data_IF_187203113198
#
_entry.id   IF_187203113198
#
_cell.length_a   1.000
_cell.length_b   1.000
_cell.length_c   1.000
_cell.angle_alpha   90.00
_cell.angle_beta   90.00
_cell.angle_gamma   90.00
#
_symmetry.space_group_name_H-M   'P 1'
#
loop_
_entity.id
_entity.type
_entity.pdbx_description
1 polymer ?
#
# COMPACT_ATOMS: atom_id res chain seq x y z
N UNK A 1 -36.64 -11.50 -2.38
CA UNK A 1 -35.33 -11.65 -2.56
C UNK A 1 -34.60 -10.61 -2.20
N UNK A 2 -33.55 -10.68 -0.93
CA UNK A 2 -32.81 -9.71 -0.35
C UNK A 2 -32.12 -9.01 -1.88
N UNK A 3 -31.98 -7.91 -1.87
CA UNK A 3 -31.22 -6.45 -3.15
C UNK A 3 -29.42 -7.40 -2.71
N UNK A 4 -28.83 -7.76 -3.98
CA UNK A 4 -27.70 -7.80 -4.23
C UNK A 4 -26.86 -6.95 -3.54
N UNK A 5 -25.84 -7.62 -2.57
CA UNK A 5 -24.95 -6.32 -2.22
C UNK A 5 -24.04 -5.66 -3.26
N UNK A 6 -23.20 -4.49 -2.63
CA UNK A 6 -22.98 -3.43 -3.60
C UNK A 6 -21.50 -3.81 -2.98
N UNK A 7 -20.06 -3.91 -3.95
CA UNK A 7 -18.69 -3.89 -3.53
C UNK A 7 -18.34 -2.82 -4.05
N UNK A 8 -17.23 -1.47 -3.25
CA UNK A 8 -16.84 -0.53 -4.15
C UNK A 8 -15.19 -0.95 -3.83
N UNK A 9 -14.37 -1.07 -4.97
CA UNK A 9 -12.89 -1.55 -5.28
C UNK A 9 -12.42 -0.27 -5.56
N UNK A 10 -11.94 0.67 -4.21
CA UNK A 10 -11.00 2.07 -4.18
C UNK A 10 -9.70 1.47 -4.56
N UNK A 11 -8.93 2.05 -5.52
CA UNK A 11 -7.49 1.82 -6.44
C UNK A 11 -7.09 2.96 -5.76
N UNK A 12 -6.14 3.12 -4.70
CA UNK A 12 -5.07 4.13 -3.95
C UNK A 12 -3.75 4.35 -5.07
N UNK A 13 -3.52 3.49 -5.57
CA UNK A 13 -2.42 2.96 -6.50
C UNK A 13 -2.12 4.26 -7.52
N UNK A 14 -1.35 5.31 -7.48
CA UNK A 14 -1.14 6.11 -8.82
C UNK A 14 -0.92 5.23 -10.25
N UNK A 15 -0.45 3.83 -10.04
CA UNK A 15 -0.15 3.79 -11.09
C UNK A 15 -1.76 3.20 -12.19
N UNK A 16 -2.72 2.95 -11.55
CA UNK A 16 -4.12 2.70 -11.75
C UNK A 16 -4.10 0.97 -11.66
N UNK A 17 -4.38 1.12 -13.13
CA UNK A 17 -5.13 -0.84 -13.46
C UNK A 17 -3.87 -1.54 -13.48
N UNK A 18 -3.05 -0.71 -13.59
CA UNK A 18 -0.94 -1.30 -13.96
C UNK A 18 -0.61 -1.41 -12.93
N UNK A 19 -1.55 -1.64 -11.60
CA UNK A 19 -0.88 -1.71 -10.12
C UNK A 19 -1.05 -3.25 -9.32
N UNK A 20 -0.51 -3.27 -8.39
CA UNK A 20 -0.35 -4.81 -7.78
C UNK A 20 -1.45 -4.10 -6.72
N UNK A 21 -2.02 -3.10 -6.39
CA UNK A 21 -3.24 -2.77 -5.86
C UNK A 21 -4.46 -2.96 -6.57
N UNK A 22 -4.72 -2.57 -7.69
CA UNK A 22 -5.88 -3.37 -8.84
C UNK A 22 -5.91 -4.82 -8.51
N UNK A 23 -4.15 -5.15 -8.88
CA UNK A 23 -4.54 -6.99 -9.26
C UNK A 23 -5.23 -7.79 -8.09
N UNK A 24 -4.79 -7.29 -6.86
CA UNK A 24 -4.86 -8.16 -5.39
C UNK A 24 -6.51 -7.71 -5.41
N UNK A 25 -6.68 -6.44 -5.04
CA UNK A 25 -8.32 -5.98 -5.24
C UNK A 25 -9.22 -6.67 -6.26
N UNK A 26 -8.76 -6.52 -7.31
CA UNK A 26 -9.35 -7.28 -8.30
C UNK A 26 -10.12 -8.85 -7.93
N UNK A 27 -9.02 -9.64 -7.60
CA UNK A 27 -9.40 -10.78 -7.17
C UNK A 27 -9.96 -10.79 -6.28
N UNK A 28 -10.09 -10.13 -5.22
CA UNK A 28 -10.69 -10.50 -4.29
C UNK A 28 -12.42 -9.80 -4.60
N UNK A 29 -12.49 -8.93 -5.31
CA UNK A 29 -13.84 -8.29 -5.90
C UNK A 29 -14.21 -9.57 -7.04
N UNK A 30 -14.06 -10.37 -7.74
CA UNK A 30 -14.22 -11.23 -8.52
C UNK A 30 -14.90 -12.50 -7.60
N UNK A 31 -13.88 -12.93 -6.45
CA UNK A 31 -14.41 -13.42 -5.46
C UNK A 31 -16.05 -13.57 -4.89
N UNK A 32 -15.93 -11.84 -4.94
CA UNK A 32 -17.21 -11.74 -4.18
C UNK A 32 -18.40 -11.49 -5.22
N UNK A 33 -17.90 -11.19 -6.75
CA UNK A 33 -19.10 -11.61 -8.09
C UNK A 33 -19.93 -12.60 -8.02
N UNK A 34 -18.42 -14.00 -8.05
CA UNK A 34 -18.97 -15.16 -8.27
C UNK A 34 -19.69 -15.63 -6.59
N UNK A 35 -19.79 -14.65 -5.55
CA UNK A 35 -20.68 -14.77 -4.88
C UNK A 35 -22.48 -13.86 -4.83
N UNK A 36 -22.43 -13.43 -5.99
CA UNK A 36 -23.56 -12.66 -6.35
C UNK A 36 -23.43 -11.05 -5.96
N UNK A 37 -22.43 -10.50 -5.48
CA UNK A 37 -21.93 -8.96 -5.31
C UNK A 37 -22.14 -8.22 -6.79
N UNK A 38 -22.57 -6.82 -6.45
CA UNK A 38 -22.35 -6.50 -8.08
C UNK A 38 -21.30 -5.55 -7.47
N UNK A 39 -20.21 -5.18 -8.56
CA UNK A 39 -19.25 -4.17 -8.13
C UNK A 39 -18.92 -3.35 -9.11
N UNK A 40 -18.46 -1.90 -8.14
CA UNK A 40 -18.05 -0.75 -9.09
C UNK A 40 -16.20 -0.20 -8.50
N UNK A 41 -15.65 -0.14 -9.46
CA UNK A 41 -14.02 0.23 -8.87
C UNK A 41 -14.09 1.98 -9.34
N UNK A 42 -13.25 2.46 -8.70
CA UNK A 42 -13.25 4.01 -8.38
C UNK A 42 -11.44 4.05 -8.30
N UNK A 43 -10.81 4.73 -9.13
CA UNK A 43 -9.36 4.78 -9.36
C UNK A 43 -9.37 6.63 -8.71
N UNK A 44 -8.79 6.66 -7.72
CA UNK A 44 -9.15 7.57 -6.52
C UNK A 44 -7.49 8.62 -7.12
N UNK A 45 -6.97 8.94 -7.61
CA UNK A 45 -6.52 9.51 -8.90
C UNK A 45 -7.23 10.19 -9.81
N UNK A 46 -8.17 9.71 -10.16
CA UNK A 46 -9.05 10.52 -11.30
C UNK A 46 -10.10 11.24 -10.36
N UNK A 47 -10.75 10.42 -9.51
CA UNK A 47 -11.60 10.98 -8.38
C UNK A 47 -11.18 12.11 -7.90
N UNK A 48 -10.40 12.45 -7.05
CA UNK A 48 -10.10 13.59 -6.45
C UNK A 48 -9.48 14.53 -7.02
N UNK A 49 -9.24 14.86 -8.09
CA UNK A 49 -8.77 15.90 -9.24
C UNK A 49 -9.50 16.66 -9.61
N UNK A 50 -11.16 16.64 -9.58
CA UNK A 50 -12.38 16.87 -10.07
C UNK A 50 -13.22 17.03 -9.19
N UNK A 51 -14.76 18.35 -9.52
CA UNK A 51 -15.38 18.00 -8.68
C UNK A 51 -16.16 17.08 -8.72
N UNK A 52 -16.38 16.59 -9.95
CA UNK A 52 -18.04 15.68 -10.62
C UNK A 52 -17.52 14.29 -10.48
N UNK A 53 -15.66 14.02 -10.06
CA UNK A 53 -14.96 12.61 -9.59
C UNK A 53 -15.39 12.67 -8.18
N UNK A 54 -15.15 14.02 -7.81
CA UNK A 54 -15.22 13.57 -5.74
C UNK A 54 -16.60 13.62 -5.92
N UNK A 55 -17.61 13.64 -6.72
CA UNK A 55 -19.45 13.81 -6.23
C UNK A 55 -19.42 12.38 -6.39
N UNK A 56 -18.80 11.60 -7.61
CA UNK A 56 -19.14 10.27 -8.09
C UNK A 56 -18.56 9.41 -6.97
N UNK A 57 -17.46 9.43 -6.65
CA UNK A 57 -16.82 8.81 -5.52
C UNK A 57 -17.44 8.76 -4.35
N UNK A 58 -18.27 10.03 -4.02
CA UNK A 58 -18.67 10.11 -2.40
C UNK A 58 -20.07 9.23 -2.81
N UNK A 59 -20.87 9.09 -4.05
CA UNK A 59 -21.76 8.32 -4.30
C UNK A 59 -21.59 7.22 -3.89
N UNK A 60 -20.49 6.85 -5.00
CA UNK A 60 -20.01 5.16 -5.12
C UNK A 60 -19.83 4.94 -3.53
N UNK A 61 -19.51 5.59 -2.85
CA UNK A 61 -18.98 5.29 -1.08
C UNK A 61 -20.27 4.88 -0.37
N UNK A 62 -21.41 5.33 -1.11
CA UNK A 62 -22.65 5.61 -0.04
C UNK A 62 -23.27 4.76 -0.36
N UNK A 63 -23.25 4.14 -1.45
CA UNK A 63 -23.82 2.72 -2.44
C UNK A 63 -23.11 1.69 -2.26
N UNK A 64 -21.85 1.39 -1.48
CA UNK A 64 -22.27 -0.02 -1.44
C UNK A 64 -22.22 -0.28 0.15
N UNK A 65 -22.12 -1.69 -0.24
CA UNK A 65 -22.23 -2.24 1.44
C UNK A 65 -21.00 -3.06 2.10
N UNK A 66 -19.98 -3.14 1.07
CA UNK A 66 -18.12 -3.26 1.36
C UNK A 66 -17.71 -2.46 0.41
N UNK A 67 -16.62 -1.43 1.23
CA UNK A 67 -15.47 -1.14 0.44
C UNK A 67 -13.95 -1.67 0.92
N UNK A 68 -13.61 -1.75 -0.56
CA UNK A 68 -12.23 -2.41 -0.87
C UNK A 68 -10.65 -1.22 -0.72
N UNK A 69 -10.71 -0.94 -0.07
CA UNK A 69 -9.23 0.17 -0.48
C UNK A 69 -8.17 -0.18 -0.50
N UNK A 70 -7.62 -0.83 -1.96
CA UNK A 70 -6.39 -1.33 -2.30
C UNK A 70 -5.35 -0.20 -2.36
N UNK A 71 -4.71 -0.35 -1.86
CA UNK A 71 -3.31 0.53 -1.79
C UNK A 71 -2.35 0.05 -1.77
N UNK A 72 -0.95 1.05 -2.44
CA UNK A 72 0.55 0.76 -1.83
C UNK A 72 1.13 1.36 -0.65
N UNK A 73 2.34 1.00 -0.31
CA UNK A 73 2.23 1.98 0.90
C UNK A 73 3.67 2.65 0.25
N UNK A 74 4.34 3.63 0.09
CA UNK A 74 5.21 4.34 -0.12
C UNK A 74 6.16 5.02 0.65
N UNK A 75 7.44 4.43 1.30
CA UNK A 75 7.96 5.09 2.06
C UNK A 75 7.48 5.18 3.53
N UNK A 76 6.59 4.43 3.77
CA UNK A 76 5.94 4.72 5.73
C UNK A 76 4.34 5.04 5.39
N UNK A 77 4.01 5.88 4.31
CA UNK A 77 2.90 7.06 4.02
C UNK A 77 1.93 5.61 2.85
N UNK A 78 1.00 6.47 2.41
CA UNK A 78 -0.09 6.40 1.64
C UNK A 78 0.34 7.40 0.65
N UNK A 79 0.17 6.96 -0.80
CA UNK A 79 -0.60 8.12 -1.86
C UNK A 79 -1.15 9.03 -1.51
N UNK A 80 -0.56 10.27 -1.93
CA UNK A 80 -1.11 11.63 -1.84
C UNK A 80 -2.83 11.59 -2.27
N UNK A 81 -2.87 10.82 -2.97
CA UNK A 81 -4.00 11.27 -3.67
C UNK A 81 -5.17 10.57 -2.88
N UNK A 82 -4.47 8.94 -2.25
CA UNK A 82 -5.42 7.91 -1.04
C UNK A 82 -5.58 9.04 -0.05
N UNK A 83 -5.15 9.71 0.47
CA UNK A 83 -4.47 10.82 1.78
C UNK A 83 -5.91 11.44 1.84
N UNK A 84 -6.06 12.23 -0.02
CA UNK A 84 -7.67 13.57 -0.31
C UNK A 84 -8.53 12.83 -0.08
N UNK A 85 -8.77 11.11 -0.95
CA UNK A 85 -9.95 10.51 -0.45
C UNK A 85 -10.42 10.23 0.55
N UNK A 86 -9.40 9.90 1.49
CA UNK A 86 -9.33 9.74 2.76
C UNK A 86 -10.43 11.15 3.34
N UNK A 87 -9.57 12.40 3.60
CA UNK A 87 -9.82 13.33 4.15
C UNK A 87 -11.38 13.70 3.13
N UNK A 88 -11.82 13.50 2.22
CA UNK A 88 -12.73 14.17 1.33
C UNK A 88 -14.55 13.10 1.86
N UNK A 89 -14.00 11.34 2.07
CA UNK A 89 -14.94 10.93 2.83
C UNK A 89 -14.91 11.01 4.00
N UNK A 90 -14.56 11.48 4.66
CA UNK A 90 -14.66 11.39 6.41
C UNK A 90 -15.06 12.59 6.11
N UNK A 91 -14.58 13.99 5.69
CA UNK A 91 -15.35 15.27 5.67
C UNK A 91 -17.30 15.26 5.47
N UNK A 92 -17.23 14.25 4.02
CA UNK A 92 -18.71 14.28 4.16
C UNK A 92 -19.33 13.67 4.52
N UNK A 93 -18.87 12.43 5.47
CA UNK A 93 -19.36 11.47 6.90
C UNK A 93 -19.59 11.99 7.83
N UNK A 94 -18.83 13.18 8.35
CA UNK A 94 -19.59 14.18 9.18
C UNK A 94 -20.76 14.93 8.44
N UNK A 95 -20.64 15.35 7.65
CA UNK A 95 -22.24 15.92 7.02
C UNK A 95 -23.43 15.55 7.12
N UNK A 96 -23.07 14.05 5.92
CA UNK A 96 -24.02 13.69 5.69
C UNK A 96 -24.05 12.26 6.90
N UNK A 97 -24.58 11.61 7.72
CA UNK A 97 -24.91 10.31 8.50
C UNK A 97 -25.05 9.31 7.87
N UNK A 98 -24.24 7.89 7.73
CA UNK A 98 -24.41 6.64 6.81
C UNK A 98 -25.66 6.71 6.98
N UNK A 99 -26.53 5.94 5.98
CA UNK A 99 -27.76 5.16 5.81
C UNK A 99 -28.08 3.56 6.45
N UNK A 100 -26.96 3.18 6.35
CA UNK A 100 -26.61 1.55 6.25
C UNK A 100 -25.44 1.46 6.77
N UNK A 101 -25.05 0.37 7.29
CA UNK A 101 -24.05 -0.11 7.94
C UNK A 101 -23.28 -0.70 6.51
N UNK A 102 -22.01 -0.26 6.69
CA UNK A 102 -20.72 -0.21 5.53
C UNK A 102 -19.58 -1.20 6.21
N UNK A 103 -19.16 -2.12 5.65
CA UNK A 103 -17.41 -2.61 5.57
C UNK A 103 -16.50 -1.99 4.94
N UNK A 104 -15.65 -1.52 5.61
CA UNK A 104 -13.99 -1.02 5.65
C UNK A 104 -13.26 -2.04 5.47
N UNK A 105 -12.61 -2.56 3.97
CA UNK A 105 -11.78 -3.86 4.30
C UNK A 105 -10.47 -2.72 3.45
N UNK A 106 -9.04 -2.69 3.79
CA UNK A 106 -8.42 -2.24 3.33
C UNK A 106 -6.83 -3.75 3.08
N UNK A 107 -6.24 -3.66 1.54
CA UNK A 107 -5.43 -4.07 0.91
C UNK A 107 -4.10 -3.44 0.96
N UNK A 108 -2.93 -3.41 1.83
CA UNK A 108 -1.92 -2.85 1.41
C UNK A 108 -0.42 -3.82 1.41
N UNK A 109 -0.12 -3.14 0.16
CA UNK A 109 1.14 -3.61 -0.67
C UNK A 109 2.20 -2.97 -0.63
N UNK A 110 3.57 -3.75 -0.34
CA UNK A 110 4.77 -2.77 -0.07
C UNK A 110 5.90 -3.28 -0.85
N UNK A 111 6.60 -2.60 -1.44
CA UNK A 111 7.86 -3.75 -2.42
C UNK A 111 8.37 -4.43 -1.23
N UNK A 112 9.06 -3.98 -0.20
CA UNK A 112 9.69 -4.59 0.80
C UNK A 112 8.96 -5.76 1.53
N UNK A 113 9.76 -6.86 1.57
CA UNK A 113 9.25 -7.96 2.02
C UNK A 113 8.74 -8.29 3.60
N UNK A 114 9.55 -7.20 4.56
CA UNK A 114 8.53 -7.16 6.43
C UNK A 114 6.69 -6.52 6.25
N UNK A 115 6.16 -7.58 6.39
CA UNK A 115 4.56 -7.06 6.40
C UNK A 115 4.82 -6.12 7.74
N UNK A 116 5.50 -6.21 8.44
CA UNK A 116 5.49 -4.97 9.98
C UNK A 116 5.25 -3.73 9.70
N UNK A 117 5.98 -3.49 8.66
CA UNK A 117 6.00 -1.76 7.92
C UNK A 117 4.71 -1.45 7.93
N UNK A 118 3.58 -2.48 7.51
CA UNK A 118 2.17 -2.11 6.89
C UNK A 118 1.42 -1.52 8.37
N UNK A 119 2.09 -2.02 9.40
CA UNK A 119 0.82 -2.27 10.54
C UNK A 119 0.85 -0.80 11.21
N UNK A 120 1.13 0.19 10.73
CA UNK A 120 0.87 1.14 11.15
C UNK A 120 0.03 2.06 10.22
N UNK A 121 -0.03 1.56 9.28
CA UNK A 121 -0.47 2.04 7.69
C UNK A 121 -2.07 1.54 7.79
N UNK A 122 -2.53 0.09 8.62
CA UNK A 122 -3.60 -0.68 8.70
C UNK A 122 -4.45 -0.41 10.24
N UNK A 123 -4.00 0.62 11.00
CA UNK A 123 -3.88 0.99 11.95
C UNK A 123 -4.43 2.66 12.14
N UNK A 124 -4.12 3.25 10.74
CA UNK A 124 -4.48 4.46 9.93
C UNK A 124 -5.82 4.09 9.43
N UNK A 125 -5.84 3.21 8.69
CA UNK A 125 -7.43 2.85 7.98
C UNK A 125 -8.33 2.05 9.46
N UNK A 126 -7.81 1.46 10.01
CA UNK A 126 -8.99 1.41 10.75
C UNK A 126 -9.43 2.75 12.21
N UNK A 127 -8.77 3.61 12.05
CA UNK A 127 -8.97 4.63 12.92
C UNK A 127 -9.50 5.10 11.82
N UNK A 128 -9.43 5.80 10.29
CA UNK A 128 -10.44 5.61 9.93
C UNK A 128 -11.75 5.50 9.51
N UNK A 129 -11.63 4.32 9.43
CA UNK A 129 -12.85 3.41 9.68
C UNK A 129 -13.23 3.91 11.16
N UNK A 130 -13.26 3.99 11.73
CA UNK A 130 -14.00 4.58 13.52
C UNK A 130 -14.65 5.65 13.07
N UNK A 131 -13.41 6.52 12.82
CA UNK A 131 -14.02 8.26 12.76
C UNK A 131 -14.67 8.56 11.27
N UNK A 132 -15.17 7.81 10.69
CA UNK A 132 -15.80 8.05 9.23
C UNK A 132 -17.13 7.15 9.73
N UNK A 133 -17.57 6.16 10.89
CA UNK A 133 -18.93 5.44 10.86
C UNK A 133 -18.75 3.95 9.56
N UNK A 134 -17.38 3.67 9.69
CA UNK A 134 -17.52 2.23 8.66
C UNK A 134 -17.16 1.14 9.99
N UNK A 135 -17.69 0.46 9.69
CA UNK A 135 -17.34 -0.97 10.28
C UNK A 135 -15.82 -1.59 9.68
N UNK A 136 -15.37 -1.78 10.43
CA UNK A 136 -14.11 -2.80 10.03
C UNK A 136 -14.28 -3.94 9.61
N UNK A 137 -13.75 -4.56 8.63
CA UNK A 137 -13.63 -5.40 7.68
C UNK A 137 -12.62 -6.32 7.73
N UNK A 138 -11.66 -5.88 8.20
CA UNK A 138 -9.97 -6.56 8.47
C UNK A 138 -8.79 -5.54 7.20
N UNK A 139 -7.12 -5.93 7.83
CA UNK A 139 -6.51 -5.32 6.85
C UNK A 139 -5.41 -6.68 6.52
N UNK A 140 -5.29 -6.51 5.27
CA UNK A 140 -4.43 -7.49 4.71
C UNK A 140 -2.98 -6.73 3.76
N UNK A 141 -2.12 -7.64 4.42
CA UNK A 141 -0.49 -6.71 4.14
C UNK A 141 0.13 -7.71 3.45
N UNK A 142 0.73 -6.81 1.86
CA UNK A 142 1.02 -8.47 1.12
C UNK A 142 2.77 -7.07 0.70
N UNK A 143 3.53 -7.73 1.32
CA UNK A 143 5.03 -7.66 1.44
C UNK A 143 4.96 -8.42 0.21
N UNK A 144 6.73 -7.66 -0.54
CA UNK A 144 7.15 -7.95 -1.46
C UNK A 144 6.18 -8.11 -2.66
N UNK A 145 5.65 -7.01 -2.99
CA UNK A 145 4.83 -6.69 -3.82
C UNK A 145 5.39 -6.65 -5.26
N UNK A 146 6.62 -5.78 -5.45
CA UNK A 146 7.25 -6.33 -6.69
C UNK A 146 7.54 -7.50 -6.90
N UNK A 147 7.53 -8.70 -6.50
CA UNK A 147 7.23 -9.65 -7.11
C UNK A 147 5.88 -10.29 -7.85
N UNK A 148 4.57 -9.56 -7.99
CA UNK A 148 3.40 -9.65 -8.68
C UNK A 148 3.25 -9.19 -9.62
N UNK A 149 4.34 -8.20 -10.37
CA UNK A 149 4.55 -7.68 -11.43
C UNK A 149 3.42 -7.25 -11.81
N UNK A 150 2.46 -6.67 -11.63
CA UNK A 150 1.15 -6.21 -11.46
C UNK A 150 0.27 -7.08 -12.69
N UNK A 151 0.55 -8.57 -12.49
CA UNK A 151 0.02 -9.32 -12.99
C UNK A 151 -1.03 -10.06 -12.32
N UNK A 152 -1.80 -10.88 -13.01
CA UNK A 152 -3.09 -10.99 -12.95
C UNK A 152 -3.18 -12.08 -11.69
N UNK A 153 -3.74 -12.52 -10.41
CA UNK A 153 -2.81 -13.58 -9.24
C UNK A 153 -3.47 -14.36 -9.75
N UNK A 154 -4.30 -14.75 -10.74
CA UNK A 154 -4.82 -16.22 -11.02
C UNK A 154 -3.15 -16.90 -12.12
N UNK A 155 -2.54 -16.07 -12.80
CA UNK A 155 -1.53 -16.54 -13.71
C UNK A 155 -0.42 -16.81 -12.62
N UNK A 156 0.01 -16.41 -11.30
CA UNK A 156 1.25 -16.84 -10.16
C UNK A 156 0.72 -17.86 -9.58
N UNK A 157 0.05 -18.70 -9.82
CA UNK A 157 -0.62 -20.03 -9.01
C UNK A 157 0.01 -20.63 -8.21
N UNK A 158 1.70 -21.16 -7.76
CA UNK A 158 2.39 -21.48 -7.28
C UNK A 158 3.00 -20.10 -6.01
N UNK A 159 3.39 -19.12 -6.37
CA UNK A 159 4.06 -18.22 -5.03
C UNK A 159 2.69 -17.47 -4.83
N UNK A 160 1.74 -16.94 -5.38
CA UNK A 160 0.33 -16.57 -4.61
C UNK A 160 -0.77 -16.93 -4.43
N UNK A 161 -0.35 -18.39 -3.65
CA UNK A 161 -1.42 -19.45 -3.52
C UNK A 161 -1.91 -19.06 -2.70
N UNK A 162 -0.71 -18.98 -0.78
CA UNK A 162 -1.22 -18.40 0.12
C UNK A 162 -2.40 -16.93 0.17
N UNK A 163 -1.92 -16.39 -0.38
CA UNK A 163 -2.75 -14.86 -0.99
C UNK A 163 -3.66 -15.23 -1.52
N UNK A 164 -3.96 -15.70 -2.69
CA UNK A 164 -5.51 -16.38 -3.42
C UNK A 164 -6.56 -17.06 -2.41
N UNK A 165 -5.52 -17.97 -1.72
CA UNK A 165 -6.68 -18.85 -0.93
C UNK A 165 -7.05 -18.14 0.60
N UNK A 166 -6.01 -17.14 1.09
CA UNK A 166 -6.99 -15.95 2.36
C UNK A 166 -8.00 -15.08 1.62
N UNK A 167 -7.25 -14.41 0.40
CA UNK A 167 -8.54 -13.61 -0.70
C UNK A 167 -9.93 -14.60 -0.70
N UNK A 168 -9.96 -15.61 -1.20
CA UNK A 168 -10.86 -16.32 -1.28
C UNK A 168 -11.55 -16.88 0.16
N UNK A 169 -10.95 -16.98 0.96
CA UNK A 169 -11.64 -17.31 2.30
C UNK A 169 -12.73 -15.91 3.05
N UNK A 170 -11.86 -14.78 3.20
CA UNK A 170 -12.19 -13.25 3.31
C UNK A 170 -13.49 -13.28 2.16
N UNK A 171 -13.28 -13.34 1.50
CA UNK A 171 -14.56 -13.46 0.32
C UNK A 171 -15.91 -14.08 0.80
N UNK A 172 -16.07 -15.29 1.69
CA UNK A 172 -16.80 -15.81 2.42
C UNK A 172 -17.39 -15.08 3.21
N UNK A 173 -17.16 -13.99 4.36
CA UNK A 173 -17.51 -13.66 5.54
C UNK A 173 -17.53 -12.47 4.78
N UNK A 174 -17.22 -11.46 3.65
CA UNK A 174 -17.60 -10.34 3.24
C UNK A 174 -18.85 -10.41 2.38
N UNK A 175 -19.37 -11.43 1.58
CA UNK A 175 -20.27 -11.76 1.14
C UNK A 175 -22.03 -11.83 1.58
N UNK A 176 -21.53 -11.80 2.80
CA UNK A 176 -22.16 -12.28 4.52
C UNK A 176 -22.77 -11.21 5.18
N UNK A 177 -21.59 -9.83 5.02
CA UNK A 177 -21.79 -8.32 5.37
C UNK A 177 -20.56 -8.70 6.46
N UNK A 178 -20.28 -9.78 7.13
CA UNK A 178 -19.06 -9.92 8.08
C UNK A 178 -17.28 -9.71 8.15
N UNK A 179 -17.43 -8.92 8.95
CA UNK A 179 -15.84 -8.80 8.94
C UNK A 179 -14.64 -10.12 8.62
N UNK A 180 -13.98 -9.99 7.43
CA UNK A 180 -12.99 -11.44 7.53
C UNK A 180 -12.26 -11.96 8.69
N UNK A 181 -12.17 -13.24 8.48
CA UNK A 181 -11.66 -14.03 9.89
C UNK A 181 -9.99 -13.70 9.78
N UNK A 182 -9.91 -13.88 11.31
CA UNK A 182 -8.18 -13.62 11.28
C UNK A 182 -7.55 -14.59 11.04
N UNK A 183 -7.84 -16.04 10.10
CA UNK A 183 -7.48 -16.79 9.58
C UNK A 183 -6.96 -16.04 8.11
N UNK A 184 -8.15 -15.82 7.51
CA UNK A 184 -8.33 -14.69 6.22
C UNK A 184 -7.09 -14.02 6.03
N UNK A 185 -7.28 -13.36 6.81
CA UNK A 185 -6.18 -12.03 7.12
C UNK A 185 -4.66 -12.67 7.13
N UNK A 186 -4.79 -13.67 8.02
CA UNK A 186 -3.06 -14.23 8.11
C UNK A 186 -2.88 -15.05 6.94
N UNK A 187 -3.33 -15.53 6.68
CA UNK A 187 -3.18 -16.63 5.13
C UNK A 187 -2.74 -15.55 3.84
N UNK A 188 -3.57 -14.74 3.70
CA UNK A 188 -3.79 -13.43 2.82
C UNK A 188 -2.20 -12.29 2.93
N UNK A 189 -1.71 -12.48 4.45
CA UNK A 189 -0.37 -11.32 4.56
C UNK A 189 0.26 -12.29 5.26
N UNK A 190 0.41 -13.45 4.38
CA UNK A 190 1.57 -14.54 4.51
C UNK A 190 2.73 -14.29 3.31
N UNK A 191 3.93 -13.91 3.49
CA UNK A 191 4.87 -13.60 2.53
C UNK A 191 5.21 -14.82 1.37
N UNK A 192 4.96 -14.56 0.05
CA UNK A 192 5.29 -15.52 -0.93
C UNK A 192 6.12 -16.65 -0.63
N UNK A 193 7.66 -15.89 -0.06
CA UNK A 193 8.99 -16.73 0.06
C UNK A 193 9.42 -16.59 1.51
N UNK A 194 10.45 -17.51 1.58
CA UNK A 194 11.02 -16.99 3.19
C UNK A 194 11.61 -15.83 3.00
N UNK A 195 11.51 -15.08 3.87
CA UNK A 195 12.23 -13.43 4.29
C UNK A 195 13.17 -13.80 4.30
N UNK A 196 14.36 -14.45 4.38
CA UNK A 196 15.55 -14.38 3.85
C UNK A 196 16.12 -14.84 2.60
N UNK A 197 15.07 -15.75 1.85
CA UNK A 197 15.35 -15.37 0.47
C UNK A 197 15.13 -13.96 -0.53
N UNK A 198 13.90 -13.38 0.35
CA UNK A 198 13.13 -12.39 -0.62
C UNK A 198 14.31 -11.26 -0.17
N UNK A 199 15.17 -11.30 0.76
CA UNK A 199 16.12 -10.31 1.60
C UNK A 199 17.28 -10.40 0.17
N UNK A 200 17.37 -11.59 0.07
CA UNK A 200 18.91 -12.15 -0.88
C UNK A 200 18.56 -11.76 -1.81
N UNK A 201 17.24 -11.97 -2.50
CA UNK A 201 16.96 -11.99 -4.43
C UNK A 201 16.75 -10.06 -4.52
N UNK A 202 16.36 -9.52 -3.47
CA UNK A 202 16.03 -7.82 -3.68
C UNK A 202 17.61 -7.35 -3.53
N UNK A 203 18.63 -7.77 -2.38
CA UNK A 203 19.79 -7.41 -2.57
C UNK A 203 20.24 -7.53 -4.03
N UNK A 204 20.36 -9.05 -4.45
CA UNK A 204 21.03 -9.29 -5.47
C UNK A 204 20.23 -8.78 -7.29
N UNK A 205 19.08 -8.66 -6.78
CA UNK A 205 18.25 -8.47 -8.16
C UNK A 205 17.89 -6.66 -8.29
N UNK A 206 17.62 -6.21 -6.80
CA UNK A 206 17.38 -5.10 -6.89
C UNK A 206 18.82 -3.96 -6.83
N UNK A 207 20.10 -4.19 -6.87
CA UNK A 207 21.53 -3.84 -7.21
C UNK A 207 21.73 -3.93 -8.19
N UNK A 208 21.27 -4.58 -8.90
CA UNK A 208 21.51 -5.04 -10.46
C UNK A 208 20.90 -3.81 -11.44
N UNK A 209 19.51 -4.20 -11.34
CA UNK A 209 18.58 -3.31 -11.61
C UNK A 209 18.48 -1.79 -11.61
N UNK A 210 18.85 -1.60 -10.12
CA UNK A 210 19.88 -0.02 -9.87
C UNK A 210 21.10 0.34 -10.63
N UNK A 211 22.01 -0.81 -10.81
CA UNK A 211 23.02 -0.37 -11.79
C UNK A 211 22.60 0.15 -13.38
N UNK A 212 21.90 -0.63 -13.51
CA UNK A 212 21.32 -0.55 -14.86
C UNK A 212 20.47 0.85 -15.03
N UNK A 213 19.42 1.08 -14.44
CA UNK A 213 18.86 1.99 -14.51
C UNK A 213 19.86 3.34 -14.55
N UNK A 214 20.83 3.22 -13.57
CA UNK A 214 22.06 4.66 -13.29
C UNK A 214 22.41 4.57 -14.83
N UNK A 215 23.26 3.58 -15.53
CA UNK A 215 23.74 3.46 -16.58
C UNK A 215 23.14 4.03 -17.80
N UNK A 216 21.77 3.31 -17.83
CA UNK A 216 20.81 4.32 -19.34
C UNK A 216 20.28 5.57 -18.75
N UNK A 217 20.92 6.38 -17.44
CA UNK A 217 20.41 7.60 -16.81
C UNK A 217 21.21 8.41 -16.95
N UNK A 218 22.85 8.04 -17.55
CA UNK A 218 24.08 8.21 -17.26
C UNK A 218 24.33 8.83 -15.79
N UNK A 219 23.65 7.83 -15.02
CA UNK A 219 24.03 8.69 -13.21
C UNK A 219 25.01 7.72 -12.80
N UNK A 220 26.10 6.75 -13.42
CA UNK A 220 26.98 6.23 -12.86
C UNK A 220 28.18 7.08 -12.25
N UNK A 221 28.41 6.70 -10.94
CA UNK A 221 29.26 6.88 -10.19
C UNK A 221 28.27 8.35 -9.27
N UNK A 222 27.27 9.05 -9.69
CA UNK A 222 26.62 9.82 -9.30
C UNK A 222 25.11 9.46 -8.25
N UNK A 223 24.81 8.19 -8.26
CA UNK A 223 23.54 7.30 -7.52
C UNK A 223 23.80 7.69 -6.12
N UNK A 224 24.42 7.81 -5.17
CA UNK A 224 25.08 8.72 -3.58
C UNK A 224 25.24 9.58 -3.87
N UNK A 225 25.31 11.10 -4.62
CA UNK A 225 25.81 12.19 -4.46
C UNK A 225 24.47 12.85 -3.62
N UNK A 226 24.96 13.74 -2.86
CA UNK A 226 24.00 14.22 -1.94
C UNK A 226 24.00 15.85 -2.13
N UNK A 227 23.39 16.23 -3.33
CA UNK A 227 23.29 17.70 -3.95
C UNK A 227 23.18 18.72 -3.52
N UNK A 228 22.17 18.33 -2.42
CA UNK A 228 21.44 19.09 -1.26
C UNK A 228 21.77 19.30 0.08
N UNK A 229 23.18 18.44 0.56
CA UNK A 229 23.76 18.49 1.62
C UNK A 229 24.68 19.43 1.64
N UNK A 230 24.09 20.82 2.21
CA UNK A 230 24.57 22.07 2.15
C UNK A 230 25.47 21.85 3.52
N UNK A 231 26.97 22.36 3.39
CA UNK A 231 27.91 22.66 4.72
C UNK A 231 27.42 23.63 5.45
N UNK A 232 27.28 23.85 7.30
CA UNK A 232 27.07 25.17 7.82
C UNK A 232 28.40 25.85 7.68
N UNK A 233 29.25 25.31 7.17
CA UNK A 233 30.35 26.75 6.76
C UNK A 233 30.77 27.42 5.56
N UNK A 234 29.31 27.32 4.74
CA UNK A 234 29.23 28.20 3.31
C UNK A 234 30.05 27.59 2.25
N UNK A 235 30.88 26.77 2.54
CA UNK A 235 32.28 26.51 1.16
C UNK A 235 31.01 25.17 0.55
N UNK A 236 30.90 25.81 -0.89
CA UNK A 236 30.57 24.87 -2.21
C UNK A 236 31.77 23.25 -1.88
N UNK A 237 31.00 22.06 -1.71
CA UNK A 237 31.84 21.07 -1.50
C UNK A 237 31.83 20.27 -3.03
N UNK A 238 32.45 21.09 -3.86
CA UNK A 238 33.37 20.22 -5.15
C UNK A 238 33.22 18.88 -4.64
N UNK A 239 32.72 17.95 -5.07
CA UNK A 239 33.14 16.26 -5.07
C UNK A 239 33.89 16.21 -5.23
N UNK A 240 34.59 15.78 -3.16
CA UNK A 240 35.14 14.73 -3.13
C UNK A 240 35.32 13.30 -3.47
N UNK A 241 36.64 13.04 -4.12
CA UNK A 241 36.35 11.80 -4.76
C UNK A 241 36.51 10.74 -4.07
N UNK A 242 35.61 9.71 -4.23
CA UNK A 242 35.77 8.26 -3.40
C UNK A 242 36.48 7.56 -3.24
N UNK A 243 37.70 7.87 -2.17
CA UNK A 243 38.64 6.62 -1.92
C UNK A 243 39.41 7.24 -0.63
N UNK A 244 38.75 5.89 0.15
CA UNK A 244 39.39 6.07 1.92
C UNK A 244 38.64 6.72 2.79
N UNK A 245 37.47 5.93 3.30
CA UNK A 245 37.51 5.88 4.99
C UNK A 245 36.25 5.09 5.75
N UNK A 246 35.98 3.87 5.51
CA UNK A 246 35.40 3.26 6.67
C UNK A 246 35.28 3.43 7.97
N UNK A 247 36.94 4.48 8.34
CA UNK A 247 37.26 4.52 9.86
C UNK A 247 36.49 5.61 9.85
N UNK A 248 36.91 6.83 9.67
CA UNK A 248 36.45 8.10 9.81
C UNK A 248 34.58 7.88 10.51
N UNK A 249 34.33 7.49 9.64
CA UNK A 249 32.90 7.83 9.76
C UNK A 249 32.35 6.58 11.09
N UNK A 250 32.72 5.46 11.99
CA UNK A 250 32.86 5.41 12.88
C UNK A 250 33.16 6.16 13.90
N UNK A 251 33.99 7.11 13.97
CA UNK A 251 34.33 8.24 15.33
C UNK A 251 32.98 8.92 15.02
N UNK A 252 32.71 9.68 14.08
CA UNK A 252 31.60 11.25 14.16
C UNK A 252 30.40 10.02 14.46
N UNK A 253 30.09 9.20 14.30
CA UNK A 253 29.10 8.20 14.43
C UNK A 253 28.77 8.14 16.25
N UNK A 254 30.10 7.98 17.00
CA UNK A 254 30.01 7.32 18.26
C UNK A 254 30.03 9.00 18.89
N UNK A 255 30.18 10.05 18.56
CA UNK A 255 30.60 11.47 19.03
C UNK A 255 28.72 12.25 19.19
N UNK A 256 28.37 11.87 18.10
CA UNK A 256 26.83 12.24 17.83
C UNK A 256 25.96 11.53 18.81
N UNK A 257 26.56 9.88 18.98
CA UNK A 257 25.35 9.18 20.62
C UNK A 257 25.61 9.71 21.80
N UNK A 258 26.62 10.24 22.01
CA UNK A 258 27.30 11.35 23.24
C UNK A 258 25.92 12.06 23.37
N UNK A 259 26.05 13.23 22.62
CA UNK A 259 25.63 14.52 22.92
C UNK A 259 23.88 14.22 22.47
N UNK A 260 23.25 13.10 22.50
CA UNK A 260 21.84 12.73 22.28
C UNK A 260 21.65 12.35 23.53
N UNK A 261 22.43 11.80 24.63
CA UNK A 261 22.36 12.10 26.11
C UNK A 261 22.36 12.88 26.80
N UNK A 262 22.13 13.89 26.48
CA UNK A 262 22.54 15.42 27.60
C UNK A 262 21.73 15.86 27.35
N UNK A 263 20.76 15.96 26.64
CA UNK A 263 19.22 16.63 26.33
C UNK A 263 18.33 15.16 26.53
#
# INVERSE_FOLDING_TARGET
MSQPRNVLLLIGSPRGERSNSHAIGKFLVNKLEEKGLVSEEAFVTRSVNTREGTERLLKSVENADVIILATPLYVDSFPSPTIKALELIHEHRKAVLPTKSQLLVTIINSGFPEKEHMDIAVKIIRNFAQASNFKWGGGIRVGWGMALNSEPLNEKKGMTRKLTAGLSLASVNLSEGQPMSEEAEKLASTLFVPLFVAKTMTRLFGNRNWNNLAKENNANGKMYDRPYEFNLQGEDTQSVPRGKSETQNKASLQENKENWRKI
#
